data_IF_969847085805
#
_entry.id   IF_969847085805
#
_cell.length_a   1.000
_cell.length_b   1.000
_cell.length_c   1.000
_cell.angle_alpha   90.00
_cell.angle_beta   90.00
_cell.angle_gamma   90.00
#
_symmetry.space_group_name_H-M   'P 1'
#
loop_
_entity.id
_entity.type
_entity.pdbx_description
1 polymer ?
#
# COMPACT_ATOMS: atom_id res chain seq x y z
N UNK A 1 -20.38 -45.94 20.55
CA UNK A 1 -20.88 -45.04 20.83
C UNK A 1 -22.25 -44.47 20.54
N UNK A 2 -23.01 -43.82 21.74
CA UNK A 2 -24.66 -43.58 21.98
C UNK A 2 -24.41 -42.20 21.47
N UNK A 3 -26.04 -41.84 20.13
CA UNK A 3 -25.65 -40.79 19.48
C UNK A 3 -25.92 -39.50 20.65
N UNK A 4 -26.82 -39.37 21.55
CA UNK A 4 -26.54 -38.76 22.64
C UNK A 4 -25.03 -38.38 22.73
N UNK A 5 -23.97 -39.29 23.41
CA UNK A 5 -22.79 -38.92 23.73
C UNK A 5 -22.19 -37.94 22.40
N UNK A 6 -22.20 -38.79 21.39
CA UNK A 6 -21.26 -38.14 20.40
C UNK A 6 -21.87 -36.17 19.77
N UNK A 7 -23.03 -36.16 19.95
CA UNK A 7 -23.63 -34.66 20.18
C UNK A 7 -22.54 -33.84 20.93
N UNK A 8 -23.09 -33.86 22.39
CA UNK A 8 -22.42 -33.43 23.25
C UNK A 8 -20.84 -33.44 23.12
N UNK A 9 -20.00 -34.48 22.93
CA UNK A 9 -18.81 -34.05 22.23
C UNK A 9 -18.81 -33.24 21.55
N UNK A 10 -19.24 -33.25 20.48
CA UNK A 10 -19.40 -32.55 19.11
C UNK A 10 -19.61 -31.13 19.38
N UNK A 11 -20.68 -30.73 20.78
CA UNK A 11 -20.55 -29.39 20.61
C UNK A 11 -20.12 -28.73 21.96
N UNK A 12 -19.04 -29.41 22.30
CA UNK A 12 -17.99 -29.50 23.26
C UNK A 12 -16.92 -28.87 22.15
N UNK A 13 -16.69 -29.33 21.76
CA UNK A 13 -15.52 -28.90 20.70
C UNK A 13 -15.68 -27.84 20.06
N UNK A 14 -17.19 -27.60 19.56
CA UNK A 14 -17.50 -26.53 18.58
C UNK A 14 -16.87 -25.79 19.75
N UNK A 15 -17.60 -25.49 20.94
CA UNK A 15 -17.72 -24.68 21.86
C UNK A 15 -16.22 -24.09 22.52
N UNK A 16 -15.25 -24.72 22.56
CA UNK A 16 -14.00 -24.24 22.68
C UNK A 16 -12.93 -24.22 21.32
N UNK A 17 -13.24 -24.86 20.33
CA UNK A 17 -12.86 -23.94 19.22
C UNK A 17 -13.20 -22.26 19.14
N UNK A 18 -14.81 -22.18 19.24
CA UNK A 18 -15.27 -21.00 19.07
C UNK A 18 -14.75 -19.85 19.78
N UNK A 19 -14.61 -20.58 21.54
CA UNK A 19 -13.66 -19.75 22.91
C UNK A 19 -12.16 -19.14 22.29
N UNK A 20 -11.57 -20.32 21.63
CA UNK A 20 -10.21 -19.80 20.86
C UNK A 20 -10.19 -18.89 20.01
N UNK A 21 -11.15 -18.94 19.37
CA UNK A 21 -11.38 -18.00 17.98
C UNK A 21 -11.66 -16.85 18.91
N UNK A 22 -12.82 -16.40 19.56
CA UNK A 22 -12.65 -15.16 20.15
C UNK A 22 -11.88 -14.44 20.75
N UNK A 23 -10.73 -15.59 21.13
CA UNK A 23 -9.68 -14.82 22.38
C UNK A 23 -8.91 -14.76 21.50
N UNK A 24 -8.80 -15.02 20.55
CA UNK A 24 -7.55 -14.80 19.09
C UNK A 24 -8.43 -13.60 18.53
N UNK A 25 -9.03 -13.44 18.30
CA UNK A 25 -9.75 -12.93 17.21
C UNK A 25 -9.02 -11.14 17.42
N UNK A 26 -9.11 -10.63 18.40
CA UNK A 26 -8.99 -9.45 18.23
C UNK A 26 -7.14 -8.88 18.62
N UNK A 27 -6.57 -10.02 18.27
CA UNK A 27 -5.15 -10.25 17.48
C UNK A 27 -4.97 -10.22 16.21
N UNK A 28 -6.43 -10.43 15.58
CA UNK A 28 -5.98 -10.78 14.26
C UNK A 28 -6.97 -9.06 13.78
N UNK A 29 -5.83 -8.51 12.99
CA UNK A 29 -6.33 -7.17 12.29
C UNK A 29 -7.54 -7.58 11.22
N UNK A 30 -8.82 -6.75 11.40
CA UNK A 30 -9.93 -7.12 10.65
C UNK A 30 -9.99 -6.15 9.32
N UNK A 31 -8.95 -5.15 9.21
CA UNK A 31 -9.45 -3.92 8.68
C UNK A 31 -8.06 -3.78 7.73
N UNK A 32 -8.07 -3.70 6.18
CA UNK A 32 -6.39 -3.33 5.81
C UNK A 32 -5.70 -2.23 6.57
N UNK A 33 -6.46 -1.17 7.32
CA UNK A 33 -5.76 0.46 8.08
C UNK A 33 -5.12 -0.73 9.10
N UNK A 34 -6.14 -1.59 10.14
CA UNK A 34 -5.58 -2.29 11.43
C UNK A 34 -4.23 -2.91 10.69
N UNK A 35 -3.82 -3.96 10.00
CA UNK A 35 -2.83 -4.57 9.80
C UNK A 35 -1.86 -3.65 9.48
N UNK A 36 -1.94 -2.52 8.25
CA UNK A 36 -0.74 -1.57 8.50
C UNK A 36 -0.26 -1.12 9.94
N UNK A 37 -1.32 -0.83 10.61
CA UNK A 37 -1.40 0.09 11.81
C UNK A 37 -0.73 -1.14 12.94
N UNK A 38 -1.04 -2.32 13.36
CA UNK A 38 -0.35 -3.40 13.79
C UNK A 38 1.14 -3.75 12.89
N UNK A 39 1.36 -3.65 11.60
CA UNK A 39 2.87 -4.28 11.20
C UNK A 39 3.63 -2.71 11.68
N UNK A 40 3.38 -1.73 11.98
CA UNK A 40 3.98 -1.06 11.88
C UNK A 40 4.43 -0.16 13.90
N UNK A 41 3.02 -1.14 14.49
CA UNK A 41 3.44 -0.87 15.68
C UNK A 41 4.85 -1.24 16.49
N UNK A 42 5.55 0.01 17.38
CA UNK A 42 6.29 0.19 18.16
C UNK A 42 7.52 0.65 17.23
N UNK A 43 7.45 0.74 15.80
CA UNK A 43 8.45 1.96 14.97
C UNK A 43 7.61 3.65 14.76
N UNK A 44 8.53 4.28 15.03
CA UNK A 44 8.25 5.73 14.88
C UNK A 44 7.01 6.49 13.86
N UNK A 45 6.42 4.91 13.33
CA UNK A 45 5.80 5.12 12.05
C UNK A 45 4.41 5.20 12.90
N UNK A 46 2.96 6.22 11.93
CA UNK A 46 1.53 6.07 12.27
C UNK A 46 1.24 6.48 11.03
N UNK A 47 0.00 5.89 10.84
CA UNK A 47 -0.68 6.21 9.77
C UNK A 47 -0.90 7.87 10.37
N UNK A 48 -0.88 8.81 9.47
CA UNK A 48 -2.10 10.01 9.81
C UNK A 48 -2.87 10.34 8.96
N UNK A 49 -3.08 10.14 8.22
CA UNK A 49 -4.00 10.20 6.58
C UNK A 49 -4.28 9.15 5.71
N UNK A 50 -5.41 8.10 5.56
CA UNK A 50 -5.13 7.34 4.45
C UNK A 50 -6.14 8.39 2.91
N UNK A 51 -5.13 8.33 1.95
CA UNK A 51 -5.43 8.86 0.98
C UNK A 51 -6.28 8.19 -0.02
N UNK A 52 -5.87 6.72 -0.36
CA UNK A 52 -7.07 5.60 -0.94
C UNK A 52 -6.83 4.55 -0.84
N UNK A 53 -7.76 3.49 -1.41
CA UNK A 53 -7.59 2.35 -0.99
C UNK A 53 -7.90 1.57 -2.13
N UNK A 54 -6.78 1.01 -2.84
CA UNK A 54 -7.28 0.69 -4.03
C UNK A 54 -7.17 -0.97 -5.02
N UNK A 55 -8.37 -2.08 -5.48
CA UNK A 55 -8.09 -2.99 -4.81
C UNK A 55 -7.16 -3.23 -6.23
N UNK A 56 -6.10 -4.32 -5.83
CA UNK A 56 -5.34 -4.87 -6.79
C UNK A 56 -5.85 -6.14 -7.77
N UNK A 57 -6.97 -6.98 -6.67
CA UNK A 57 -7.30 -8.49 -7.21
C UNK A 57 -8.34 -8.37 -6.05
N UNK A 58 -8.84 -9.62 -5.85
CA UNK A 58 -10.26 -10.44 -5.33
C UNK A 58 -9.37 -9.79 -3.51
N UNK A 59 -8.43 -10.38 -3.42
CA UNK A 59 -7.83 -10.34 -1.95
C UNK A 59 -6.65 -9.39 -1.48
N UNK A 60 -6.23 -8.24 -2.67
CA UNK A 60 -4.67 -7.03 -2.11
C UNK A 60 -5.61 -6.23 -2.36
N UNK A 61 -5.13 -5.25 -1.58
CA UNK A 61 -5.37 -3.63 -1.60
C UNK A 61 -4.13 -3.02 -1.32
N UNK A 62 -4.12 -1.85 -2.38
CA UNK A 62 -3.15 -1.27 -1.97
C UNK A 62 -3.24 0.23 -1.53
N UNK A 63 -3.12 0.29 -0.22
CA UNK A 63 -3.45 2.00 0.29
C UNK A 63 -2.50 2.76 0.41
N UNK A 64 -2.69 3.86 -0.10
CA UNK A 64 -1.75 4.99 -0.25
C UNK A 64 -1.95 5.65 0.75
N UNK A 65 -1.41 6.49 1.86
CA UNK A 65 -1.48 7.35 2.93
C UNK A 65 -0.28 8.30 3.35
N UNK A 66 -0.45 9.13 4.02
CA UNK A 66 0.03 9.90 5.02
C UNK A 66 1.30 9.53 5.86
N UNK A 67 2.18 9.25 6.33
CA UNK A 67 3.16 9.09 7.37
C UNK A 67 2.51 10.15 8.63
N UNK A 68 2.86 9.89 9.91
CA UNK A 68 3.17 11.21 10.71
C UNK A 68 4.23 12.48 10.66
N UNK A 69 4.99 11.79 9.60
CA UNK A 69 5.80 13.56 8.80
C UNK A 69 5.17 13.81 7.63
N UNK A 70 3.94 13.47 7.50
CA UNK A 70 3.53 14.39 5.88
C UNK A 70 4.44 13.72 4.69
N UNK A 71 4.76 12.57 4.81
CA UNK A 71 5.20 11.94 3.47
C UNK A 71 4.25 11.04 3.11
N UNK A 72 4.18 10.48 2.01
CA UNK A 72 3.83 9.63 1.10
C UNK A 72 4.02 7.79 1.18
N UNK A 73 3.94 7.20 1.88
CA UNK A 73 3.78 5.75 2.05
C UNK A 73 2.49 4.39 1.62
N UNK A 74 3.03 4.05 1.10
CA UNK A 74 2.24 2.53 1.03
C UNK A 74 2.08 1.71 1.30
N UNK A 75 0.93 0.86 1.52
CA UNK A 75 0.93 -0.58 2.24
C UNK A 75 0.34 -1.42 1.22
N UNK A 76 0.56 -2.61 0.86
CA UNK A 76 -0.05 -3.85 0.09
C UNK A 76 -0.36 -4.77 1.07
N UNK A 77 -1.86 -5.28 1.12
CA UNK A 77 -2.11 -5.64 2.15
C UNK A 77 -3.27 -7.26 1.62
N UNK A 78 -3.09 -8.07 2.53
CA UNK A 78 -3.47 -9.61 1.55
C UNK A 78 -4.91 -10.29 2.46
N UNK A 79 -6.17 -9.74 2.15
CA UNK A 79 -7.47 -10.05 2.88
C UNK A 79 -7.40 -11.67 3.18
N UNK A 80 -7.23 -12.51 4.05
CA UNK A 80 -7.22 -13.85 4.73
C UNK A 80 -9.04 -14.17 4.86
N UNK A 81 -8.97 -14.93 4.65
CA UNK A 81 -10.59 -15.61 5.62
C UNK A 81 -11.53 -15.05 6.51
N UNK A 82 -10.99 -14.44 7.38
CA UNK A 82 -10.86 -13.54 8.37
C UNK A 82 -10.25 -12.49 8.93
N UNK A 83 -8.84 -12.18 8.03
CA UNK A 83 -7.95 -11.12 8.54
C UNK A 83 -7.67 -10.70 7.26
N UNK A 84 -6.43 -9.28 7.88
CA UNK A 84 -5.75 -8.53 7.26
C UNK A 84 -4.33 -9.62 7.20
N UNK A 85 -3.32 -9.52 6.37
CA UNK A 85 -1.89 -9.19 6.79
C UNK A 85 -1.20 -8.53 5.61
N UNK A 86 0.00 -7.82 6.18
CA UNK A 86 0.71 -6.83 5.47
C UNK A 86 1.87 -7.39 4.21
N UNK A 87 1.27 -7.49 2.85
CA UNK A 87 2.25 -7.99 1.87
C UNK A 87 3.89 -7.35 1.85
N UNK A 88 3.54 -6.58 1.87
CA UNK A 88 4.09 -5.22 1.87
C UNK A 88 4.18 -4.44 2.50
N UNK A 89 5.24 -3.47 2.85
CA UNK A 89 5.54 -1.43 3.54
C UNK A 89 6.62 -0.91 2.61
N UNK A 90 6.11 0.43 1.95
CA UNK A 90 6.98 1.11 1.61
C UNK A 90 6.49 2.68 1.05
N UNK A 91 7.62 3.04 1.54
CA UNK A 91 7.35 4.91 1.50
C UNK A 91 8.36 5.86 1.93
N UNK A 92 8.28 6.67 2.35
CA UNK A 92 9.20 7.95 2.52
C UNK A 92 9.40 8.90 1.30
N UNK A 93 8.20 8.76 0.71
CA UNK A 93 7.96 9.46 -0.68
C UNK A 93 8.13 11.15 0.18
N UNK A 94 8.66 12.18 0.17
CA UNK A 94 8.72 13.17 0.73
C UNK A 94 7.44 14.47 -0.40
N UNK A 95 6.66 15.01 0.18
CA UNK A 95 5.60 15.72 -0.69
C UNK A 95 5.86 17.26 -0.39
N UNK A 96 4.71 18.37 -0.83
CA UNK A 96 5.29 19.40 -0.41
C UNK A 96 4.53 19.81 0.98
N UNK A 97 3.67 18.53 1.67
CA UNK A 97 3.65 19.02 3.08
C UNK A 97 4.69 18.66 4.20
N UNK A 98 5.67 17.63 3.60
CA UNK A 98 6.45 16.68 4.45
C UNK A 98 7.40 18.25 4.69
N UNK A 99 8.00 18.45 6.23
CA UNK A 99 8.77 18.84 7.42
C UNK A 99 10.09 19.25 6.80
N UNK A 100 10.74 18.27 5.91
CA UNK A 100 11.66 18.70 5.10
C UNK A 100 11.61 18.17 3.64
N UNK A 101 11.46 19.52 3.35
CA UNK A 101 11.73 18.97 1.36
C UNK A 101 12.73 19.28 1.20
N UNK A 102 13.49 18.24 0.36
CA UNK A 102 14.26 18.34 -0.69
C UNK A 102 15.08 19.12 -0.80
N UNK A 103 16.05 19.85 -0.26
CA UNK A 103 17.06 20.94 -0.76
C UNK A 103 17.91 20.93 -1.11
N UNK A 104 17.87 21.05 -2.39
CA UNK A 104 19.08 20.95 -3.90
C UNK A 104 19.32 20.28 -4.73
N UNK A 105 17.97 19.70 -4.94
CA UNK A 105 17.73 19.13 -6.08
C UNK A 105 16.08 19.33 -6.86
N UNK A 106 16.30 19.51 -8.19
CA UNK A 106 14.97 20.09 -8.50
C UNK A 106 14.11 18.60 -9.99
N UNK A 107 13.48 18.18 -8.44
CA UNK A 107 12.91 16.80 -9.22
C UNK A 107 11.22 17.23 -9.33
N UNK A 108 11.21 17.06 -10.85
CA UNK A 108 10.18 16.79 -11.40
C UNK A 108 8.84 16.14 -10.85
N UNK A 109 9.60 14.57 -10.39
CA UNK A 109 8.77 14.05 -9.54
C UNK A 109 9.56 12.54 -8.63
N UNK A 110 8.91 12.39 -7.60
CA UNK A 110 9.46 11.68 -6.61
C UNK A 110 9.17 10.12 -6.28
N UNK A 111 9.65 9.50 -7.18
CA UNK A 111 8.86 8.31 -7.04
C UNK A 111 9.82 6.85 -6.39
N UNK A 112 8.69 6.13 -6.66
CA UNK A 112 9.47 4.54 -5.50
C UNK A 112 8.67 3.41 -6.32
N UNK A 113 9.25 2.70 -5.77
CA UNK A 113 9.06 1.23 -6.57
C UNK A 113 9.01 0.03 -5.19
N UNK A 114 8.03 -0.57 -4.99
CA UNK A 114 7.88 -1.37 -3.63
C UNK A 114 7.57 -3.14 -4.70
N UNK A 115 8.56 -4.20 -4.54
CA UNK A 115 8.58 -5.21 -5.13
C UNK A 115 7.85 -6.18 -3.92
N UNK A 116 6.63 -6.96 -4.23
CA UNK A 116 6.21 -7.90 -3.24
C UNK A 116 5.69 -9.22 -3.73
N UNK A 117 5.69 -10.45 -3.16
CA UNK A 117 5.50 -11.74 -3.84
C UNK A 117 7.01 -12.11 -3.78
N UNK A 118 8.30 -12.28 -3.13
CA UNK A 118 9.24 -12.43 -3.56
C UNK A 118 9.87 -11.64 -4.82
N UNK A 119 9.54 -10.66 -4.99
CA UNK A 119 9.74 -9.91 -6.36
C UNK A 119 9.07 -10.13 -7.48
N UNK A 120 8.07 -10.61 -7.74
CA UNK A 120 7.52 -11.18 -8.67
C UNK A 120 6.07 -10.09 -9.27
N UNK A 121 5.58 -9.55 -7.84
CA UNK A 121 4.38 -8.62 -7.81
C UNK A 121 4.90 -6.98 -7.58
N UNK A 122 4.58 -6.26 -8.45
CA UNK A 122 5.24 -4.87 -7.86
C UNK A 122 4.07 -3.63 -7.63
N UNK A 123 4.32 -2.83 -6.54
CA UNK A 123 3.18 -1.52 -6.78
C UNK A 123 4.43 0.02 -6.82
N UNK A 124 4.05 0.91 -7.62
CA UNK A 124 5.11 1.74 -7.73
C UNK A 124 4.15 3.35 -6.94
N UNK A 125 4.50 4.05 -6.43
CA UNK A 125 3.44 5.08 -5.82
C UNK A 125 4.67 6.51 -6.00
N UNK A 126 4.22 7.81 -5.80
CA UNK A 126 4.94 9.28 -6.05
C UNK A 126 4.23 9.82 -6.24
N UNK A 127 4.77 11.51 -6.19
CA UNK A 127 3.93 12.48 -6.73
C UNK A 127 4.74 13.47 -7.53
N UNK A 128 4.03 13.84 -8.20
CA UNK A 128 4.23 14.71 -9.69
C UNK A 128 4.31 16.21 -8.81
N UNK A 129 6.01 16.60 -9.18
CA UNK A 129 6.46 18.14 -8.71
C UNK A 129 6.33 19.23 -9.86
N UNK A 130 6.28 18.46 -10.94
CA UNK A 130 6.73 19.69 -12.25
C UNK A 130 4.87 19.41 -12.88
N UNK A 131 4.58 20.86 -13.22
CA UNK A 131 3.39 20.69 -13.98
C UNK A 131 3.68 20.19 -15.40
N UNK A 132 4.69 20.41 -16.02
CA UNK A 132 5.05 19.68 -17.67
C UNK A 132 5.04 18.79 -17.69
N UNK A 133 4.43 17.66 -16.60
CA UNK A 133 4.73 16.58 -16.94
C UNK A 133 2.86 15.81 -16.88
N UNK A 134 3.11 15.27 -18.14
CA UNK A 134 1.36 14.68 -18.30
C UNK A 134 0.93 13.33 -17.92
N UNK A 135 1.94 12.55 -17.59
CA UNK A 135 1.64 11.09 -18.04
C UNK A 135 3.32 10.52 -17.53
N UNK A 136 3.33 9.68 -16.19
CA UNK A 136 4.06 8.68 -16.23
C UNK A 136 4.32 7.31 -16.60
N UNK A 137 4.69 6.08 -17.12
CA UNK A 137 4.65 4.92 -17.28
C UNK A 137 5.82 3.84 -16.35
N UNK A 138 5.40 3.20 -15.90
CA UNK A 138 6.34 2.37 -15.53
C UNK A 138 6.03 0.78 -16.07
N UNK A 139 7.24 0.13 -16.81
CA UNK A 139 6.59 -0.82 -16.80
C UNK A 139 5.56 -1.39 -18.57
N UNK A 140 5.92 -0.73 -18.80
CA UNK A 140 4.80 -0.07 -19.97
C UNK A 140 3.21 -0.36 -19.27
N UNK A 141 3.38 0.72 -18.67
CA UNK A 141 1.89 0.66 -18.19
C UNK A 141 1.81 2.08 -17.37
N UNK A 142 0.75 2.89 -17.74
CA UNK A 142 0.38 4.35 -17.13
C UNK A 142 0.20 4.02 -15.55
N UNK A 143 0.91 4.91 -15.16
CA UNK A 143 0.60 5.28 -13.94
C UNK A 143 -0.96 6.08 -13.81
N UNK A 144 -1.65 5.70 -12.79
CA UNK A 144 -3.23 6.44 -12.15
C UNK A 144 -2.38 7.64 -11.61
N UNK A 145 -3.34 8.62 -11.66
CA UNK A 145 -3.23 9.71 -10.68
C UNK A 145 -4.33 10.26 -9.99
N UNK A 146 -4.03 10.32 -8.88
CA UNK A 146 -4.52 11.42 -7.67
C UNK A 146 -4.49 12.50 -7.75
N UNK A 147 -5.60 13.32 -7.64
CA UNK A 147 -5.55 14.83 -6.90
C UNK A 147 -5.60 14.57 -5.30
N UNK A 148 -4.50 15.04 -4.42
CA UNK A 148 -5.13 14.67 -3.18
C UNK A 148 -4.40 16.43 -2.49
N UNK A 149 -5.56 17.12 -2.03
CA UNK A 149 -5.25 18.47 -1.60
C UNK A 149 -4.24 19.17 -2.81
N UNK A 150 -4.55 18.96 -3.57
CA UNK A 150 -3.45 19.53 -4.76
C UNK A 150 -2.03 19.39 -5.11
N UNK A 151 -2.05 18.25 -4.38
CA UNK A 151 -0.62 17.36 -4.94
C UNK A 151 -1.18 16.12 -5.71
N UNK A 152 -0.04 16.13 -7.11
CA UNK A 152 -0.52 14.82 -7.92
C UNK A 152 0.23 13.79 -7.39
N UNK A 153 -0.75 12.79 -6.73
CA UNK A 153 -0.09 11.78 -6.29
C UNK A 153 -0.35 10.64 -7.57
N UNK A 154 0.85 9.55 -8.23
CA UNK A 154 0.63 8.91 -9.33
C UNK A 154 0.84 7.21 -8.40
N UNK A 155 0.46 6.09 -9.07
CA UNK A 155 0.41 4.91 -8.93
C UNK A 155 0.19 3.93 -10.04
N UNK A 156 0.92 2.64 -9.78
CA UNK A 156 0.84 1.51 -10.81
C UNK A 156 1.02 0.36 -9.60
N UNK A 157 0.33 -0.79 -10.08
CA UNK A 157 0.83 -2.21 -9.69
C UNK A 157 0.58 -2.97 -10.75
N UNK A 158 1.32 -3.99 -10.70
CA UNK A 158 1.35 -5.27 -11.90
C UNK A 158 2.49 -6.62 -11.33
N UNK A 159 2.50 -7.43 -12.44
CA UNK A 159 3.80 -7.74 -12.81
C UNK A 159 4.90 -7.61 -13.51
N UNK A 160 5.96 -7.89 -13.14
CA UNK A 160 6.95 -6.97 -13.91
C UNK A 160 8.38 -6.85 -13.77
N UNK A 161 9.36 -6.62 -14.06
CA UNK A 161 10.76 -6.15 -14.43
C UNK A 161 11.26 -5.02 -13.01
N UNK A 162 11.77 -5.28 -11.85
CA UNK A 162 12.09 -4.39 -10.94
C UNK A 162 13.21 -3.11 -11.73
N UNK A 163 13.93 -3.81 -12.30
CA UNK A 163 14.59 -3.01 -13.27
C UNK A 163 14.24 -1.98 -14.13
N UNK A 164 12.88 -1.90 -14.22
CA UNK A 164 12.14 -1.22 -15.20
C UNK A 164 12.39 0.20 -14.83
N UNK A 165 12.54 1.20 -15.81
CA UNK A 165 12.89 2.76 -15.67
C UNK A 165 11.20 3.60 -15.30
N UNK A 166 11.06 4.66 -14.51
CA UNK A 166 10.15 5.43 -14.94
C UNK A 166 10.32 6.21 -16.01
N UNK A 167 9.61 6.23 -16.97
CA UNK A 167 9.53 7.69 -17.91
C UNK A 167 8.58 8.28 -18.15
N UNK A 168 8.61 9.44 -17.69
CA UNK A 168 7.49 10.81 -18.04
C UNK A 168 7.43 11.30 -19.06
N UNK A 169 6.65 11.90 -19.59
CA UNK A 169 5.70 12.64 -20.45
C UNK A 169 5.43 13.20 -20.27
N UNK A 170 5.73 14.66 -21.39
CA UNK A 170 4.98 15.86 -21.62
C UNK A 170 3.97 15.82 -21.93
N UNK A 171 2.91 16.84 -22.22
CA UNK A 171 1.47 16.91 -23.21
C UNK A 171 1.92 16.84 -24.45
N UNK A 172 2.99 16.31 -24.93
CA UNK A 172 3.23 16.50 -26.41
C UNK A 172 3.96 15.24 -26.66
N UNK A 173 4.03 14.55 -25.66
CA UNK A 173 4.47 12.51 -25.72
C UNK A 173 6.13 12.87 -25.74
N UNK A 174 6.99 13.73 -25.44
CA UNK A 174 8.13 14.11 -25.63
C UNK A 174 8.49 13.89 -24.20
N UNK A 175 9.91 12.82 -24.31
CA UNK A 175 10.30 12.08 -22.54
C UNK A 175 10.60 13.47 -22.03
N UNK A 176 10.52 13.28 -20.77
CA UNK A 176 11.47 14.45 -20.03
C UNK A 176 12.22 13.63 -18.89
N UNK A 177 12.91 14.74 -18.60
CA UNK A 177 14.56 14.11 -17.49
C UNK A 177 13.19 13.88 -15.78
N UNK A 178 13.86 13.01 -15.28
CA UNK A 178 13.68 12.99 -13.72
C UNK A 178 13.74 14.71 -13.07
N UNK A 179 14.59 14.98 -13.38
CA UNK A 179 15.07 16.15 -12.76
C UNK A 179 15.03 17.26 -14.10
N UNK A 180 15.01 18.53 -13.39
CA UNK A 180 15.24 19.92 -14.33
C UNK A 180 16.18 20.78 -14.31
#
# INVERSE_FOLDING_TARGET
MKKNTIIIVTAAVVLICFGVYVLTSDRFPKTSRAAIEQAVEGQRFMISEIIDEIKIDSNRILTLYLNGYGELDCAVTHKNLFYYTVDNLAGHVYTTNSAEVLTGVNYRAILHFTGYESGEEYACFGVILDDDIARIEFNNKDMKEIDFRGMRIVYTYGSGNPKSKFILYDKDNNVLELTK
#
